data_IF_616529846509
#
_entry.id   IF_616529846509
#
_cell.length_a   1.000
_cell.length_b   1.000
_cell.length_c   1.000
_cell.angle_alpha   90.00
_cell.angle_beta   90.00
_cell.angle_gamma   90.00
#
_symmetry.space_group_name_H-M   'P 1'
#
loop_
_entity.id
_entity.type
_entity.pdbx_description
1 polymer ?
#
# COMPACT_ATOMS: atom_id res chain seq x y z
N UNK A 1 -3.64 -5.76 -22.95
CA UNK A 1 -3.64 -5.49 -21.67
C UNK A 1 -4.90 -5.89 -21.45
N UNK A 2 -5.46 -7.07 -20.82
CA UNK A 2 -6.48 -7.56 -20.30
C UNK A 2 -7.12 -6.98 -18.56
N UNK A 3 -8.04 -6.52 -18.28
CA UNK A 3 -8.35 -6.49 -16.80
C UNK A 3 -7.53 -7.26 -15.46
N UNK A 4 -7.56 -8.28 -15.58
CA UNK A 4 -6.92 -8.90 -15.69
C UNK A 4 -5.47 -9.72 -15.56
N UNK A 5 -4.77 -8.75 -15.91
CA UNK A 5 -3.38 -8.59 -16.26
C UNK A 5 -2.99 -7.15 -15.13
N UNK A 6 -1.48 -7.98 -14.53
CA UNK A 6 -0.97 -7.26 -13.57
C UNK A 6 0.71 -7.17 -13.94
N UNK A 7 1.01 -5.95 -13.78
CA UNK A 7 2.67 -5.82 -13.45
C UNK A 7 3.24 -5.29 -12.08
N UNK A 8 4.06 -6.12 -11.55
CA UNK A 8 4.82 -6.33 -10.60
C UNK A 8 6.03 -6.36 -10.37
N UNK A 9 6.98 -5.03 -10.23
CA UNK A 9 8.74 -5.57 -9.75
C UNK A 9 8.79 -7.07 -9.32
N UNK A 10 10.11 -7.50 -9.23
CA UNK A 10 10.77 -8.52 -8.66
C UNK A 10 11.80 -8.29 -8.63
N UNK A 11 13.10 -9.26 -7.61
CA UNK A 11 14.80 -8.80 -7.84
C UNK A 11 14.69 -7.19 -7.29
N UNK A 12 14.17 -7.16 -6.23
CA UNK A 12 14.57 -5.46 -6.11
C UNK A 12 14.22 -4.30 -6.48
N UNK A 13 13.31 -4.79 -7.85
CA UNK A 13 13.13 -3.57 -8.72
C UNK A 13 13.63 -4.09 -10.03
N UNK A 14 14.50 -4.48 -10.56
CA UNK A 14 15.26 -4.32 -11.88
C UNK A 14 14.88 -5.65 -12.66
N UNK A 15 13.13 -6.58 -12.68
CA UNK A 15 12.67 -6.90 -13.40
C UNK A 15 10.84 -6.64 -13.12
N UNK A 16 10.57 -6.91 -14.46
CA UNK A 16 8.84 -6.27 -13.82
C UNK A 16 8.43 -7.68 -14.67
N UNK A 17 7.61 -8.49 -13.36
CA UNK A 17 6.82 -9.68 -14.18
C UNK A 17 5.53 -9.68 -14.54
N UNK A 18 4.39 -9.81 -15.54
CA UNK A 18 3.52 -9.94 -16.14
C UNK A 18 2.53 -10.62 -15.09
N UNK A 19 1.54 -10.33 -14.85
CA UNK A 19 1.14 -12.11 -13.90
C UNK A 19 -0.30 -11.43 -14.79
N UNK A 20 -1.47 -12.91 -15.43
CA UNK A 20 -3.14 -12.60 -15.58
C UNK A 20 -3.66 -13.64 -13.87
N UNK A 21 -4.61 -13.36 -13.79
CA UNK A 21 -5.42 -14.05 -12.48
C UNK A 21 -6.76 -14.56 -13.00
N UNK A 22 -6.57 -15.92 -13.16
CA UNK A 22 -7.99 -16.23 -13.57
C UNK A 22 -8.80 -16.40 -12.74
N UNK A 23 -8.43 -16.22 -11.18
CA UNK A 23 -9.56 -16.21 -9.97
C UNK A 23 -10.76 -15.05 -10.21
N UNK A 24 -11.85 -16.09 -10.27
CA UNK A 24 -13.47 -15.11 -9.93
C UNK A 24 -13.02 -13.87 -9.04
N UNK A 25 -12.42 -13.52 -7.82
CA UNK A 25 -11.93 -13.22 -7.08
C UNK A 25 -10.38 -12.63 -7.18
N UNK A 26 -9.82 -11.13 -7.21
CA UNK A 26 -8.46 -10.51 -6.93
C UNK A 26 -8.07 -10.32 -5.50
N UNK A 27 -7.46 -10.68 -5.00
CA UNK A 27 -7.04 -9.85 -3.81
C UNK A 27 -6.14 -9.68 -4.08
N UNK A 28 -5.03 -8.12 -4.07
CA UNK A 28 -4.04 -7.43 -4.82
C UNK A 28 -3.44 -6.46 -3.58
N UNK A 29 -2.28 -6.66 -3.41
CA UNK A 29 -1.68 -5.38 -2.52
C UNK A 29 -1.19 -4.44 -3.67
N UNK A 30 -1.11 -2.99 -3.37
CA UNK A 30 -0.31 -1.70 -4.33
C UNK A 30 0.36 -1.01 -3.80
N UNK A 31 1.63 -0.90 -4.65
CA UNK A 31 2.23 0.04 -3.72
C UNK A 31 1.99 1.45 -4.07
N UNK A 32 1.28 2.03 -3.23
CA UNK A 32 0.29 3.38 -3.28
C UNK A 32 0.93 4.47 -4.11
N UNK A 33 2.54 4.77 -4.23
CA UNK A 33 3.11 5.65 -4.87
C UNK A 33 3.20 5.43 -6.37
N UNK A 34 2.71 4.22 -6.58
CA UNK A 34 2.55 3.89 -8.54
C UNK A 34 1.27 4.52 -9.33
N UNK A 35 0.52 4.90 -8.56
CA UNK A 35 -0.76 5.62 -9.14
C UNK A 35 -0.97 7.46 -8.62
N UNK A 36 -1.41 7.89 -8.99
CA UNK A 36 -1.89 9.35 -8.90
C UNK A 36 -3.36 9.17 -7.71
N UNK A 37 -3.36 10.27 -6.53
CA UNK A 37 -4.88 9.95 -6.05
C UNK A 37 -5.61 10.11 -7.09
N UNK A 38 -6.47 9.53 -6.33
CA UNK A 38 -8.11 10.26 -7.20
C UNK A 38 -8.65 11.71 -6.82
N UNK A 39 -9.27 12.33 -7.33
CA UNK A 39 -10.03 13.65 -6.87
C UNK A 39 -10.92 13.52 -5.72
N UNK A 40 -11.14 14.39 -5.27
CA UNK A 40 -12.06 14.73 -4.02
C UNK A 40 -13.77 14.63 -4.05
N UNK A 41 -14.46 14.19 -3.34
CA UNK A 41 -15.79 14.28 -3.87
C UNK A 41 -16.40 12.79 -4.24
N UNK A 42 -17.67 12.69 -4.12
CA UNK A 42 -18.35 11.48 -4.50
C UNK A 42 -19.26 11.04 -3.09
N UNK A 43 -20.49 10.51 -3.51
CA UNK A 43 -21.55 10.07 -2.39
C UNK A 43 -21.91 8.63 -2.07
N UNK A 44 -20.86 8.18 -1.60
CA UNK A 44 -21.22 6.68 -1.64
C UNK A 44 -22.00 6.51 0.03
N UNK A 45 -22.83 5.50 -0.47
CA UNK A 45 -23.28 5.13 0.81
C UNK A 45 -22.77 4.43 1.90
N UNK A 46 -22.71 5.18 3.47
CA UNK A 46 -22.19 4.18 4.83
C UNK A 46 -22.96 3.27 5.33
N UNK A 47 -22.75 2.30 5.22
CA UNK A 47 -23.35 0.79 5.91
C UNK A 47 -22.61 0.39 6.80
N UNK A 48 -23.26 0.00 7.95
CA UNK A 48 -23.05 -0.68 9.12
C UNK A 48 -22.41 -1.71 9.05
N UNK A 49 -21.33 -2.77 9.17
CA UNK A 49 -21.07 -4.33 8.89
C UNK A 49 -20.56 -4.23 10.32
N UNK A 50 -21.22 -5.74 10.41
CA UNK A 50 -20.65 -6.14 11.78
C UNK A 50 -18.91 -7.27 11.33
N UNK A 51 -18.01 -7.05 12.18
CA UNK A 51 -16.71 -7.57 12.48
C UNK A 51 -16.71 -9.22 12.52
N UNK A 52 -15.95 -9.86 12.15
CA UNK A 52 -15.53 -11.08 12.36
C UNK A 52 -15.29 -11.44 14.04
N UNK A 53 -15.68 -12.68 14.85
CA UNK A 53 -15.12 -12.71 15.95
C UNK A 53 -13.34 -12.57 16.29
N UNK A 54 -12.86 -11.57 17.51
CA UNK A 54 -11.56 -11.99 17.02
C UNK A 54 -11.10 -13.15 17.77
N UNK A 55 -10.18 -13.54 16.95
CA UNK A 55 -9.26 -14.87 17.51
C UNK A 55 -8.41 -14.75 18.28
N UNK A 56 -7.92 -13.04 18.93
CA UNK A 56 -7.63 -13.09 20.40
C UNK A 56 -5.52 -12.99 19.97
N UNK A 57 -5.26 -13.44 18.91
CA UNK A 57 -4.05 -13.95 18.56
C UNK A 57 -2.94 -12.59 18.98
N UNK A 58 -2.98 -11.78 18.75
CA UNK A 58 -2.51 -10.31 19.04
C UNK A 58 -3.40 -9.26 19.57
N UNK A 59 -2.82 -8.15 20.41
CA UNK A 59 -3.32 -7.21 20.64
C UNK A 59 -2.24 -5.59 20.12
N UNK A 60 -2.98 -4.85 19.86
CA UNK A 60 -2.40 -3.72 19.62
C UNK A 60 -1.91 -2.61 21.43
N UNK A 61 -0.56 -2.87 21.44
CA UNK A 61 0.26 -2.37 22.67
C UNK A 61 0.23 -0.62 22.59
N UNK A 62 0.94 -0.23 21.73
CA UNK A 62 1.42 1.21 21.92
C UNK A 62 2.03 1.54 20.16
N UNK A 63 1.46 2.55 19.74
CA UNK A 63 2.42 3.06 18.43
C UNK A 63 3.49 3.88 19.09
N UNK A 64 4.57 3.48 19.15
CA UNK A 64 5.89 4.33 19.44
C UNK A 64 6.44 4.78 17.71
N UNK A 65 6.11 6.05 17.89
CA UNK A 65 6.25 6.62 16.36
C UNK A 65 7.97 7.43 17.17
N UNK A 66 8.80 7.09 16.62
CA UNK A 66 10.33 7.78 16.63
C UNK A 66 10.42 9.39 16.64
N UNK A 67 10.42 9.78 17.79
CA UNK A 67 11.07 11.39 17.67
C UNK A 67 12.39 11.03 17.12
N UNK A 68 12.37 11.57 15.98
CA UNK A 68 13.40 11.72 15.34
C UNK A 68 13.85 13.11 15.59
N UNK A 69 15.34 13.66 15.53
CA UNK A 69 15.39 15.01 14.91
C UNK A 69 16.34 15.24 13.54
N UNK A 70 15.77 14.04 13.01
CA UNK A 70 16.56 14.12 11.61
C UNK A 70 15.24 14.58 10.45
N UNK A 71 15.51 15.66 9.80
CA UNK A 71 14.75 16.26 8.30
C UNK A 71 13.97 15.49 7.99
N UNK A 72 12.37 15.59 7.66
CA UNK A 72 12.04 15.24 6.80
C UNK A 72 12.30 15.07 5.33
N UNK A 73 13.09 13.35 5.25
CA UNK A 73 13.50 13.09 3.63
C UNK A 73 12.48 13.74 2.60
N UNK A 74 11.75 13.69 2.80
CA UNK A 74 10.52 14.03 1.40
C UNK A 74 10.50 15.76 1.41
N UNK A 75 10.97 16.30 2.20
CA UNK A 75 10.99 18.01 2.25
C UNK A 75 12.79 18.08 1.82
N UNK A 76 13.23 17.23 2.08
CA UNK A 76 15.07 17.45 1.78
C UNK A 76 15.68 18.06 0.67
N UNK A 77 16.10 18.93 0.09
CA UNK A 77 16.19 19.81 -1.30
C UNK A 77 17.79 18.65 -1.90
N UNK A 78 18.17 18.26 -0.82
CA UNK A 78 19.37 17.15 -1.14
C UNK A 78 19.74 16.24 -0.87
N UNK A 79 19.54 14.70 -0.82
CA UNK A 79 19.83 13.62 0.12
C UNK A 79 21.17 13.19 0.04
N UNK A 80 21.94 13.14 0.43
CA UNK A 80 23.10 11.79 0.51
C UNK A 80 23.22 10.60 1.21
N UNK A 81 22.73 9.69 0.60
CA UNK A 81 22.70 8.42 0.87
C UNK A 81 24.40 7.17 1.29
N UNK A 82 24.86 7.24 2.39
CA UNK A 82 26.23 6.68 2.48
C UNK A 82 25.52 4.79 2.69
N UNK A 83 25.83 4.03 1.91
CA UNK A 83 25.56 2.51 2.15
C UNK A 83 26.88 1.66 2.46
#
# INVERSE_FOLDING_TARGET
VSPDTFKRPIYAGNAIQTVQATDAKKVITVRTASFQGAPEGGSAAVETVSAAANPGLSSFVENKLSETDRPELTSAKIIISGG
#
